data_IF_732686759856
#
_entry.id   IF_732686759856
#
_cell.length_a   1.000
_cell.length_b   1.000
_cell.length_c   1.000
_cell.angle_alpha   90.00
_cell.angle_beta   90.00
_cell.angle_gamma   90.00
#
_symmetry.space_group_name_H-M   'P 1'
#
loop_
_entity.id
_entity.type
_entity.pdbx_description
1 polymer ?
#
# COMPACT_ATOMS: atom_id res chain seq x y z
N UNK A 1 4.94 -19.44 -63.47
CA UNK A 1 4.20 -20.05 -62.74
C UNK A 1 4.91 -21.60 -62.11
N UNK A 2 5.46 -22.09 -60.79
CA UNK A 2 6.01 -23.31 -60.28
C UNK A 2 5.21 -23.80 -59.13
N UNK A 3 4.77 -25.19 -58.60
CA UNK A 3 3.97 -25.33 -57.51
C UNK A 3 5.41 -25.71 -56.55
N UNK A 4 4.10 -24.71 -55.32
CA UNK A 4 5.03 -25.01 -54.09
C UNK A 4 4.76 -26.60 -53.48
N UNK A 5 6.26 -26.57 -53.09
CA UNK A 5 6.83 -27.89 -52.43
C UNK A 5 5.67 -27.89 -51.09
N UNK A 6 5.40 -29.15 -50.79
CA UNK A 6 4.32 -29.44 -49.48
C UNK A 6 6.01 -29.69 -48.40
N UNK A 7 5.68 -28.84 -47.26
CA UNK A 7 6.73 -29.24 -45.64
C UNK A 7 6.29 -30.34 -45.11
N UNK A 8 6.68 -31.26 -44.99
CA UNK A 8 6.34 -31.86 -43.54
C UNK A 8 6.40 -31.71 -42.00
N UNK A 9 5.44 -31.82 -41.69
CA UNK A 9 5.27 -31.27 -40.48
C UNK A 9 6.28 -32.43 -39.44
N UNK A 10 6.43 -31.99 -37.86
CA UNK A 10 7.24 -32.70 -37.10
C UNK A 10 6.78 -33.82 -36.28
N UNK A 11 6.66 -34.96 -36.67
CA UNK A 11 5.94 -35.89 -34.98
C UNK A 11 6.35 -35.79 -33.69
N UNK A 12 5.04 -35.61 -33.04
CA UNK A 12 5.19 -35.27 -31.17
C UNK A 12 5.62 -36.86 -30.94
N UNK A 13 6.03 -37.38 -29.52
CA UNK A 13 5.88 -38.41 -29.05
C UNK A 13 4.49 -38.79 -28.48
N UNK A 14 4.59 -39.91 -28.31
CA UNK A 14 3.36 -40.64 -27.51
C UNK A 14 2.98 -40.68 -26.11
N UNK A 15 1.75 -40.33 -25.34
CA UNK A 15 1.46 -40.49 -24.32
C UNK A 15 1.54 -41.99 -23.64
N UNK A 16 1.66 -41.98 -22.71
CA UNK A 16 1.76 -43.29 -21.35
C UNK A 16 0.58 -43.11 -21.07
N UNK A 17 -0.30 -44.81 -21.42
CA UNK A 17 -1.33 -45.17 -20.62
C UNK A 17 -1.47 -45.80 -19.29
N UNK A 18 -2.10 -45.31 -18.72
CA UNK A 18 -2.20 -46.24 -17.71
C UNK A 18 -3.46 -47.32 -17.44
N UNK A 19 -3.35 -48.55 -17.77
CA UNK A 19 -4.37 -49.40 -17.68
C UNK A 19 -4.52 -50.51 -15.93
N UNK A 20 -5.32 -49.89 -14.92
CA UNK A 20 -5.61 -50.51 -14.26
C UNK A 20 -7.16 -50.70 -13.48
N UNK A 21 -7.50 -51.70 -13.87
CA UNK A 21 -9.04 -52.60 -13.19
C UNK A 21 -8.87 -52.89 -12.17
N UNK A 22 -9.86 -52.14 -11.56
CA UNK A 22 -10.73 -52.76 -10.50
C UNK A 22 -11.27 -54.07 -10.80
N UNK A 23 -10.71 -55.01 -9.38
CA UNK A 23 -11.12 -56.40 -9.64
C UNK A 23 -11.84 -56.02 -8.00
N UNK A 24 -13.05 -56.46 -8.27
CA UNK A 24 -14.21 -57.39 -6.51
C UNK A 24 -14.16 -58.65 -6.50
N UNK A 25 -14.46 -59.00 -5.18
CA UNK A 25 -14.61 -59.91 -4.46
C UNK A 25 -14.35 -60.28 -3.17
N UNK A 26 -14.55 -60.82 -2.58
CA UNK A 26 -16.08 -61.90 -2.64
C UNK A 26 -15.91 -62.74 -0.94
N UNK A 27 -17.16 -62.85 -0.23
CA UNK A 27 -17.11 -63.39 0.97
C UNK A 27 -16.58 -64.49 1.44
N UNK A 28 -16.99 -64.76 2.52
CA UNK A 28 -16.79 -65.79 3.87
C UNK A 28 -16.29 -65.70 5.37
N UNK A 29 -16.71 -65.54 5.94
CA UNK A 29 -17.06 -65.81 7.73
C UNK A 29 -15.85 -66.96 8.54
N UNK A 30 -16.19 -66.44 9.39
CA UNK A 30 -15.57 -67.33 10.47
C UNK A 30 -14.55 -67.90 11.42
N UNK A 31 -13.72 -67.88 12.61
CA UNK A 31 -13.89 -68.39 13.37
C UNK A 31 -12.26 -68.84 13.88
N UNK A 32 -12.33 -68.13 15.30
CA UNK A 32 -11.36 -68.89 16.27
C UNK A 32 -9.61 -68.32 16.78
N UNK A 33 -9.40 -67.60 17.93
CA UNK A 33 -8.27 -68.13 19.06
C UNK A 33 -7.38 -68.00 18.91
N UNK A 34 -6.40 -66.65 18.85
CA UNK A 34 -4.63 -66.92 19.21
C UNK A 34 -4.31 -65.76 19.47
N UNK A 35 -3.71 -65.20 20.39
CA UNK A 35 -2.51 -64.81 21.46
C UNK A 35 -2.12 -63.06 20.82
N UNK A 36 -1.94 -62.34 21.82
CA UNK A 36 -1.43 -60.47 21.40
C UNK A 36 0.20 -60.74 20.96
N UNK A 37 0.47 -60.93 19.47
CA UNK A 37 1.58 -60.71 19.03
C UNK A 37 2.19 -60.51 17.48
N UNK A 38 2.22 -59.22 16.75
CA UNK A 38 2.80 -59.25 15.89
C UNK A 38 1.74 -57.89 14.97
N UNK A 39 2.82 -57.33 14.14
CA UNK A 39 1.92 -55.97 13.74
C UNK A 39 1.30 -55.60 12.36
N UNK A 40 0.32 -55.12 11.81
CA UNK A 40 -0.02 -55.10 10.70
C UNK A 40 -0.45 -53.59 10.95
N UNK A 41 0.12 -53.17 10.07
CA UNK A 41 -0.12 -51.70 9.48
C UNK A 41 -1.16 -50.96 9.66
N UNK A 42 -1.34 -49.92 10.11
CA UNK A 42 -3.13 -48.82 9.75
C UNK A 42 -2.17 -47.73 9.30
N UNK A 43 -2.63 -46.77 8.32
CA UNK A 43 -2.87 -45.57 7.96
C UNK A 43 -3.67 -44.83 8.84
N UNK A 44 -3.69 -44.53 10.36
CA UNK A 44 -4.00 -43.07 10.70
C UNK A 44 -3.15 -42.44 11.37
N UNK A 45 -2.49 -40.96 10.74
CA UNK A 45 -2.15 -39.90 11.21
C UNK A 45 -2.99 -39.39 12.13
N UNK A 46 -3.20 -39.49 13.44
CA UNK A 46 -3.09 -39.23 14.78
C UNK A 46 -2.48 -38.08 15.01
N UNK A 47 -2.08 -37.07 15.54
CA UNK A 47 -1.39 -36.23 15.59
C UNK A 47 -1.45 -36.07 17.50
N UNK A 48 -1.10 -36.38 18.28
CA UNK A 48 -1.59 -36.02 19.91
C UNK A 48 -0.69 -35.11 20.65
N UNK A 49 -0.48 -33.53 20.06
CA UNK A 49 0.91 -33.61 21.28
C UNK A 49 0.40 -33.11 22.41
N UNK A 50 0.85 -34.09 23.60
CA UNK A 50 0.64 -34.22 24.59
C UNK A 50 2.40 -33.45 24.79
N UNK A 51 2.09 -32.23 25.86
CA UNK A 51 3.34 -31.14 26.61
C UNK A 51 3.56 -32.32 27.69
N UNK A 52 4.69 -32.88 27.34
CA UNK A 52 5.05 -33.75 28.95
C UNK A 52 6.15 -32.71 29.48
N UNK A 53 5.70 -31.58 30.16
CA UNK A 53 7.12 -31.06 30.97
C UNK A 53 7.12 -32.33 31.84
N UNK A 54 8.38 -32.62 31.90
CA UNK A 54 9.17 -32.84 33.19
C UNK A 54 10.36 -32.38 33.31
N UNK A 55 10.00 -31.80 34.52
CA UNK A 55 11.21 -30.99 35.54
C UNK A 55 11.87 -32.20 36.96
N UNK A 56 13.16 -32.39 36.52
CA UNK A 56 13.66 -33.03 37.60
C UNK A 56 12.89 -32.59 38.52
N UNK A 57 12.82 -33.61 40.05
CA UNK A 57 12.73 -33.14 41.41
C UNK A 57 14.25 -32.75 42.11
N UNK A 58 13.94 -31.61 42.33
CA UNK A 58 15.38 -30.96 43.54
C UNK A 58 14.61 -29.39 43.35
N UNK A 59 14.71 -29.49 44.99
CA UNK A 59 14.46 -27.92 45.84
C UNK A 59 13.70 -26.71 45.79
N UNK A 60 12.91 -26.68 46.40
CA UNK A 60 11.88 -25.41 46.54
C UNK A 60 12.92 -24.17 46.58
N UNK A 61 12.38 -23.26 45.77
CA UNK A 61 12.34 -21.53 46.54
C UNK A 61 11.69 -21.06 45.36
N UNK A 62 10.69 -20.44 45.95
CA UNK A 62 9.24 -19.84 45.50
C UNK A 62 9.78 -18.56 44.84
N UNK A 63 9.63 -18.06 43.71
CA UNK A 63 10.17 -16.51 43.13
C UNK A 63 8.37 -16.46 42.76
N UNK A 64 7.90 -15.41 43.47
CA UNK A 64 6.71 -15.29 43.05
C UNK A 64 6.38 -14.42 42.01
N UNK A 65 5.86 -14.61 40.97
CA UNK A 65 5.14 -14.09 40.03
C UNK A 65 4.79 -12.27 40.76
N UNK A 66 5.56 -11.63 40.33
CA UNK A 66 5.31 -10.29 40.58
C UNK A 66 6.44 -9.39 40.09
N UNK A 67 6.30 -9.56 38.10
CA UNK A 67 6.81 -7.81 38.04
C UNK A 67 5.58 -7.51 37.92
N UNK A 68 5.19 -6.54 39.12
CA UNK A 68 4.34 -5.45 38.58
C UNK A 68 4.41 -4.79 37.44
N UNK A 69 3.21 -4.31 36.52
CA UNK A 69 3.42 -3.44 35.72
C UNK A 69 3.03 -2.15 36.19
N UNK A 70 4.48 -1.50 36.00
CA UNK A 70 4.68 -0.45 36.22
C UNK A 70 3.90 0.45 35.14
N UNK A 71 2.92 1.00 35.15
CA UNK A 71 2.09 2.01 34.17
C UNK A 71 2.69 3.27 34.95
N UNK A 72 3.64 3.86 34.31
CA UNK A 72 4.29 5.65 34.67
C UNK A 72 3.75 6.23 33.30
N UNK A 73 2.26 6.44 33.37
CA UNK A 73 1.94 8.02 33.01
C UNK A 73 2.19 8.85 33.48
N UNK A 74 3.03 9.73 32.95
CA UNK A 74 3.52 10.64 33.06
C UNK A 74 2.95 11.81 31.87
N UNK A 75 2.00 12.29 32.26
CA UNK A 75 1.02 13.62 31.72
C UNK A 75 2.03 15.09 31.80
N UNK A 76 2.58 15.34 30.65
CA UNK A 76 2.56 16.96 30.66
C UNK A 76 1.51 17.09 30.04
N UNK A 77 1.04 18.20 30.20
CA UNK A 77 -0.13 19.21 29.74
C UNK A 77 1.10 20.25 29.73
N UNK A 78 0.75 20.49 28.29
CA UNK A 78 1.37 21.81 28.00
C UNK A 78 0.30 22.96 27.41
N UNK A 79 0.05 23.77 28.77
CA UNK A 79 -1.08 24.23 28.04
C UNK A 79 -0.27 25.81 27.43
N UNK A 80 -0.85 25.42 26.28
CA UNK A 80 -0.42 26.44 25.36
C UNK A 80 -1.63 27.71 25.68
N UNK A 81 -1.14 28.56 26.17
CA UNK A 81 -1.90 30.02 26.58
C UNK A 81 -3.50 30.07 25.28
N UNK A 82 -4.55 30.17 25.57
CA UNK A 82 -5.53 30.85 25.01
C UNK A 82 -5.87 32.21 26.26
N UNK A 83 -6.03 33.16 25.36
CA UNK A 83 -6.58 34.58 25.95
C UNK A 83 -5.03 35.55 25.84
N UNK A 84 -5.23 36.82 25.18
CA UNK A 84 -6.38 37.46 25.05
C UNK A 84 -6.03 38.43 24.08
N UNK A 85 -7.52 38.86 23.44
CA UNK A 85 -7.90 39.68 22.11
C UNK A 85 -9.13 40.50 22.45
N UNK A 86 -9.34 40.15 23.40
CA UNK A 86 -11.22 40.93 23.41
C UNK A 86 -11.21 40.60 25.38
N UNK A 87 -11.41 41.81 25.67
CA UNK A 87 -11.81 42.93 25.91
C UNK A 87 -10.98 44.10 27.08
N UNK A 88 -11.12 45.27 26.84
CA UNK A 88 -11.32 46.24 27.76
C UNK A 88 -11.45 47.20 27.74
N UNK A 89 -12.33 48.07 27.86
CA UNK A 89 -12.37 49.65 27.86
C UNK A 89 -13.36 49.94 26.82
N UNK A 90 -14.26 50.58 26.18
CA UNK A 90 -15.20 50.76 26.93
C UNK A 90 -15.04 52.45 27.42
N UNK A 91 -14.97 53.38 27.52
CA UNK A 91 -15.42 54.99 28.01
C UNK A 91 -15.50 55.59 26.63
N UNK A 92 -16.70 56.95 26.63
CA UNK A 92 -17.77 56.94 25.84
C UNK A 92 -18.10 58.02 25.41
N UNK A 93 -18.96 58.61 24.92
CA UNK A 93 -19.62 59.66 24.79
C UNK A 93 -20.71 59.77 22.97
N UNK A 94 -21.88 60.32 22.88
CA UNK A 94 -21.71 60.99 21.70
C UNK A 94 -23.29 60.47 21.02
N UNK A 95 -24.31 60.49 21.56
CA UNK A 95 -25.90 60.62 21.09
C UNK A 95 -26.11 61.23 20.52
N UNK A 96 -26.82 61.30 19.50
CA UNK A 96 -28.23 62.21 19.10
C UNK A 96 -29.04 61.35 18.12
N UNK A 97 -30.37 61.00 18.78
CA UNK A 97 -31.65 61.05 17.89
C UNK A 97 -31.80 61.47 17.30
N UNK A 98 -32.02 60.99 15.67
CA UNK A 98 -34.09 61.65 15.84
C UNK A 98 -34.57 60.90 14.55
N UNK A 99 -35.86 60.30 14.48
CA UNK A 99 -36.67 60.49 13.38
C UNK A 99 -37.43 59.94 12.48
N UNK A 100 -38.46 59.66 11.74
CA UNK A 100 -39.03 59.14 10.99
C UNK A 100 -38.93 60.45 9.62
N UNK A 101 -39.30 59.35 8.63
CA UNK A 101 -40.24 60.38 7.62
C UNK A 101 -39.65 60.71 6.34
N UNK A 102 -40.34 60.48 5.49
CA UNK A 102 -40.88 61.06 4.05
C UNK A 102 -40.27 60.83 2.70
N UNK A 103 -41.30 60.53 1.35
CA UNK A 103 -40.97 60.70 0.74
C UNK A 103 -40.26 61.92 -0.27
N UNK A 104 -39.08 61.55 -1.55
CA UNK A 104 -39.66 62.46 -2.77
C UNK A 104 -38.61 62.27 -3.69
N UNK A 105 -38.97 61.88 -4.69
CA UNK A 105 -37.38 62.02 -5.47
C UNK A 105 -37.11 63.60 -6.02
N UNK A 106 -35.63 63.98 -6.48
CA UNK A 106 -35.17 64.60 -7.83
C UNK A 106 -33.96 64.22 -7.55
N UNK A 107 -33.37 63.78 -9.06
CA UNK A 107 -32.23 64.38 -9.69
C UNK A 107 -32.52 65.42 -10.41
N UNK A 108 -31.18 66.05 -11.04
CA UNK A 108 -30.10 65.93 -11.71
C UNK A 108 -28.74 67.04 -10.98
N UNK A 109 -27.96 66.42 -10.97
CA UNK A 109 -27.08 66.88 -11.94
C UNK A 109 -25.23 66.96 -11.48
N UNK A 110 -24.38 66.01 -12.40
CA UNK A 110 -23.08 66.69 -13.41
C UNK A 110 -21.88 66.72 -12.14
N UNK A 111 -21.36 65.63 -12.62
CA UNK A 111 -19.61 65.41 -12.85
C UNK A 111 -18.83 66.53 -12.43
N UNK A 112 -17.94 66.40 -11.24
CA UNK A 112 -16.21 66.77 -11.79
C UNK A 112 -15.02 65.79 -10.77
N UNK A 113 -14.35 64.70 -11.10
CA UNK A 113 -13.17 64.31 -10.88
C UNK A 113 -12.85 64.22 -9.77
N UNK A 114 -11.80 63.26 -9.59
CA UNK A 114 -11.30 62.13 -9.09
C UNK A 114 -10.57 61.60 -7.81
N UNK A 115 -10.98 60.45 -7.35
CA UNK A 115 -9.74 59.81 -6.23
C UNK A 115 -9.43 58.74 -6.81
N UNK A 116 -8.17 58.44 -7.58
CA UNK A 116 -6.85 58.04 -6.24
C UNK A 116 -6.51 56.69 -6.26
N UNK A 117 -5.53 56.00 -6.46
CA UNK A 117 -4.86 54.81 -6.68
C UNK A 117 -5.71 53.50 -5.91
N UNK A 118 -6.24 52.56 -6.84
CA UNK A 118 -6.57 51.04 -6.19
C UNK A 118 -4.89 50.68 -5.44
N UNK A 119 -5.05 50.42 -4.42
CA UNK A 119 -3.59 50.31 -3.48
C UNK A 119 -4.20 48.06 -4.09
N UNK A 120 -2.82 47.65 -4.43
CA UNK A 120 -2.99 46.27 -4.93
C UNK A 120 -3.50 45.41 -3.85
N UNK A 121 -4.41 44.65 -4.09
CA UNK A 121 -4.97 43.40 -3.79
C UNK A 121 -3.72 41.87 -2.95
N UNK A 122 -3.53 41.54 -2.25
CA UNK A 122 -2.65 40.79 -1.84
C UNK A 122 -3.42 39.18 -2.77
N UNK A 123 -1.98 39.23 -3.64
CA UNK A 123 -2.66 37.88 -4.56
C UNK A 123 -2.22 36.66 -3.38
N UNK A 124 -3.01 36.24 -3.03
CA UNK A 124 -3.16 35.07 -2.10
C UNK A 124 -2.74 34.15 -3.58
N UNK A 125 -1.06 33.90 -3.35
CA UNK A 125 -0.97 32.89 -3.69
C UNK A 125 -1.38 31.21 -3.30
N UNK A 126 -2.57 30.78 -3.71
CA UNK A 126 -3.22 29.79 -4.16
C UNK A 126 -2.06 29.15 -4.63
N UNK A 127 -1.47 28.11 -4.29
CA UNK A 127 -1.49 26.31 -4.59
C UNK A 127 -2.14 26.14 -5.73
N UNK A 128 -1.71 26.60 -7.17
CA UNK A 128 -2.31 25.91 -7.98
C UNK A 128 -3.13 24.81 -8.05
N UNK A 129 -3.54 24.30 -7.59
CA UNK A 129 -4.63 22.93 -7.68
C UNK A 129 -4.19 22.27 -9.27
N UNK A 130 -3.50 21.26 -8.76
CA UNK A 130 -3.10 21.06 -10.34
C UNK A 130 -4.30 19.78 -10.74
N UNK A 131 -4.59 20.18 -12.25
CA UNK A 131 -5.47 19.41 -12.95
C UNK A 131 -5.82 18.12 -12.59
N UNK A 132 -6.85 18.12 -12.19
CA UNK A 132 -7.12 15.74 -11.82
C UNK A 132 -6.73 15.36 -13.51
N UNK A 133 -5.44 14.35 -13.56
CA UNK A 133 -4.98 13.45 -14.84
C UNK A 133 -6.48 12.54 -15.37
N UNK A 134 -6.46 12.20 -16.49
CA UNK A 134 -7.50 11.37 -16.75
C UNK A 134 -6.69 10.14 -16.80
N UNK A 135 -5.54 10.50 -17.37
CA UNK A 135 -4.56 9.37 -17.94
C UNK A 135 -3.21 9.47 -17.42
N UNK A 136 -2.14 8.49 -17.49
CA UNK A 136 -0.99 8.25 -16.78
C UNK A 136 -0.47 9.29 -17.54
N UNK A 137 0.73 10.52 -17.08
CA UNK A 137 1.21 11.57 -17.62
C UNK A 137 2.22 11.03 -17.92
N UNK A 138 2.67 11.54 -19.41
CA UNK A 138 3.45 10.78 -20.18
C UNK A 138 5.27 10.69 -19.57
N UNK A 139 5.28 11.90 -18.67
CA UNK A 139 6.91 11.79 -17.68
C UNK A 139 7.01 10.80 -17.13
N UNK A 140 5.92 9.88 -16.54
CA UNK A 140 6.03 8.83 -15.62
C UNK A 140 6.49 7.59 -16.62
N UNK A 141 5.86 7.31 -18.46
CA UNK A 141 6.00 6.07 -18.80
C UNK A 141 7.40 6.08 -19.62
N UNK A 142 7.98 4.62 -18.75
CA UNK A 142 9.52 4.09 -18.63
C UNK A 142 9.30 3.71 -17.78
N UNK A 143 11.06 3.25 -17.52
CA UNK A 143 11.13 2.17 -16.28
C UNK A 143 11.67 3.06 -15.32
N UNK A 144 12.11 2.93 -13.77
CA UNK A 144 12.02 3.69 -13.15
C UNK A 144 12.48 2.47 -12.23
N UNK A 145 14.23 2.71 -11.25
CA UNK A 145 15.00 1.81 -10.80
C UNK A 145 15.08 2.48 -9.63
N UNK A 146 15.15 2.15 -8.08
CA UNK A 146 15.97 2.72 -6.65
C UNK A 146 15.83 1.70 -5.72
N UNK A 147 16.33 2.20 -4.79
CA UNK A 147 16.74 1.49 -3.36
C UNK A 147 15.43 1.77 -3.03
N UNK A 148 15.03 0.72 -1.68
CA UNK A 148 13.66 1.44 -0.85
C UNK A 148 13.91 0.65 0.55
N UNK A 149 13.41 1.16 1.84
CA UNK A 149 13.82 1.70 2.74
C UNK A 149 12.46 0.98 3.46
N UNK A 150 11.93 0.54 4.88
CA UNK A 150 10.74 0.42 5.47
C UNK A 150 11.05 1.34 6.43
N UNK A 151 10.12 2.30 6.73
CA UNK A 151 9.49 3.11 7.41
C UNK A 151 9.39 2.62 8.93
N UNK A 152 8.80 1.58 9.09
CA UNK A 152 8.46 0.93 10.29
C UNK A 152 10.25 0.77 11.22
N UNK A 153 11.18 0.07 10.46
CA UNK A 153 11.99 -0.29 10.78
C UNK A 153 13.37 0.18 10.98
N UNK A 154 13.54 0.87 9.71
CA UNK A 154 14.81 1.61 9.36
C UNK A 154 15.49 0.70 7.87
N UNK A 155 15.36 -0.47 7.79
CA UNK A 155 15.81 -1.63 7.32
C UNK A 155 15.59 -1.52 5.84
N UNK A 156 16.43 -1.62 5.24
CA UNK A 156 17.02 -1.96 3.41
C UNK A 156 15.56 -2.53 3.03
N UNK A 157 14.36 -2.65 1.92
CA UNK A 157 13.59 -3.18 1.73
C UNK A 157 14.21 -3.82 0.08
N UNK A 158 15.18 -3.79 -0.20
CA UNK A 158 15.87 -4.56 -1.87
C UNK A 158 15.72 -3.11 -2.72
N UNK A 159 15.64 -3.75 -4.06
CA UNK A 159 15.59 -2.73 -5.38
C UNK A 159 14.03 -2.83 -5.75
N UNK A 160 13.58 -1.45 -6.09
CA UNK A 160 12.16 -1.98 -6.63
C UNK A 160 12.38 -1.06 -7.96
N UNK A 161 11.96 -2.27 -9.04
CA UNK A 161 12.16 -1.50 -10.68
C UNK A 161 10.35 -1.60 -10.72
N UNK A 162 10.01 -0.23 -11.48
CA UNK A 162 8.82 -0.27 -11.74
C UNK A 162 8.44 0.77 -12.98
N UNK A 163 7.71 -0.62 -13.88
CA UNK A 163 7.70 0.41 -15.59
C UNK A 163 6.55 0.23 -15.69
N UNK A 164 6.14 1.79 -15.94
CA UNK A 164 5.23 1.97 -16.65
C UNK A 164 4.92 2.30 -18.13
N UNK A 165 3.70 2.26 -18.15
CA UNK A 165 3.10 2.02 -19.52
C UNK A 165 1.70 2.96 -19.88
N UNK A 166 2.02 3.61 -20.70
CA UNK A 166 0.99 4.13 -20.88
C UNK A 166 -1.04 3.57 -21.06
N UNK A 167 -1.68 4.10 -19.89
CA UNK A 167 -2.90 3.89 -19.93
C UNK A 167 -3.89 4.95 -19.04
N UNK A 168 -5.23 4.46 -19.26
CA UNK A 168 -6.36 5.56 -18.47
C UNK A 168 -6.60 5.46 -17.16
N UNK A 169 -7.24 5.73 -16.30
CA UNK A 169 -7.47 5.64 -14.85
C UNK A 169 -8.20 4.69 -14.81
N UNK A 170 -8.13 3.58 -13.96
CA UNK A 170 -8.89 2.25 -13.79
C UNK A 170 -8.02 1.40 -14.82
N UNK A 171 -7.40 1.70 -15.36
CA UNK A 171 -6.40 0.25 -16.36
C UNK A 171 -5.10 0.38 -15.66
N UNK A 172 -4.33 -0.83 -15.58
CA UNK A 172 -3.35 -1.02 -15.02
C UNK A 172 -2.67 -0.38 -15.93
N UNK A 173 -1.48 0.56 -15.72
CA UNK A 173 -0.55 1.59 -15.68
C UNK A 173 0.84 1.22 -15.86
N UNK A 174 1.17 -0.03 -14.46
CA UNK A 174 2.54 -0.06 -13.98
C UNK A 174 2.60 -1.49 -13.30
N UNK A 175 4.12 -2.71 -13.79
CA UNK A 175 4.36 -3.45 -13.19
C UNK A 175 5.79 -3.38 -12.70
N UNK A 176 5.52 -3.61 -11.56
CA UNK A 176 6.65 -3.22 -10.56
C UNK A 176 6.99 -4.93 -10.33
N UNK A 177 8.62 -5.14 -9.83
CA UNK A 177 9.29 -6.03 -9.21
C UNK A 177 10.44 -5.30 -7.49
N UNK A 178 10.42 -5.94 -7.00
CA UNK A 178 11.00 -5.65 -5.57
C UNK A 178 12.09 -6.55 -5.36
N UNK A 179 13.70 -6.57 -5.55
CA UNK A 179 14.67 -7.69 -5.36
C UNK A 179 15.08 -7.21 -3.72
N UNK A 180 14.84 -8.59 -3.08
CA UNK A 180 15.84 -7.92 -2.00
C UNK A 180 17.08 -9.16 -1.88
N UNK A 181 17.72 -8.90 -1.80
CA UNK A 181 18.66 -10.15 -1.08
C UNK A 181 19.91 -9.59 -0.02
N UNK A 182 19.53 -10.78 0.86
CA UNK A 182 20.39 -10.62 1.99
C UNK A 182 20.92 -12.02 2.25
N UNK A 183 22.65 -12.51 2.75
CA UNK A 183 23.05 -13.52 3.58
C UNK A 183 22.39 -14.75 1.72
N UNK A 184 22.80 -14.37 0.70
CA UNK A 184 22.31 -15.29 0.26
C UNK A 184 21.27 -15.68 -0.51
N UNK A 185 20.29 -14.87 0.39
CA UNK A 185 19.25 -15.49 -0.16
C UNK A 185 18.35 -14.33 -1.06
N UNK A 186 17.85 -14.21 -2.59
CA UNK A 186 16.96 -13.43 -3.38
C UNK A 186 15.76 -13.97 -3.32
N UNK A 187 14.81 -12.89 -2.72
CA UNK A 187 13.32 -12.82 -2.91
C UNK A 187 13.45 -11.92 -3.84
N UNK A 188 12.14 -12.04 -4.72
CA UNK A 188 11.24 -11.45 -5.61
C UNK A 188 10.30 -11.27 -5.60
N UNK A 189 9.59 -9.93 -4.95
CA UNK A 189 7.90 -9.50 -4.85
C UNK A 189 7.40 -8.94 -6.27
N UNK A 190 6.58 -9.21 -7.36
CA UNK A 190 5.90 -8.50 -8.00
C UNK A 190 4.79 -8.17 -8.27
N UNK A 191 4.45 -7.38 -8.83
CA UNK A 191 3.34 -6.42 -8.35
C UNK A 191 2.99 -6.00 -9.52
N UNK A 192 1.37 -5.18 -9.72
CA UNK A 192 1.22 -4.63 -10.83
C UNK A 192 0.30 -3.66 -10.45
N UNK A 193 0.02 -2.35 -10.90
CA UNK A 193 -0.54 -0.97 -9.88
C UNK A 193 -1.61 -0.56 -11.34
N UNK A 194 -2.57 -0.10 -11.13
CA UNK A 194 -3.83 -0.05 -11.48
C UNK A 194 -4.03 1.90 -10.86
N UNK A 195 -4.01 2.66 -12.07
CA UNK A 195 -4.00 4.29 -11.88
C UNK A 195 -5.47 4.75 -11.13
N UNK A 196 -5.74 4.90 -10.18
CA UNK A 196 -6.81 5.05 -9.61
C UNK A 196 -7.23 6.72 -9.50
N UNK A 197 -6.03 8.14 -9.07
CA UNK A 197 -6.01 8.78 -9.46
C UNK A 197 -4.41 9.90 -9.90
N UNK A 198 -4.21 11.08 -10.34
CA UNK A 198 -3.40 11.60 -10.79
C UNK A 198 -3.59 12.91 -10.24
N UNK A 199 -2.00 13.73 -10.63
CA UNK A 199 -2.31 14.82 -11.65
C UNK A 199 -0.82 15.07 -12.17
N UNK A 200 -0.15 15.45 -12.95
CA UNK A 200 1.02 15.82 -13.58
C UNK A 200 1.96 15.49 -12.35
N UNK A 201 2.12 16.25 -11.76
CA UNK A 201 3.33 15.79 -10.38
C UNK A 201 3.23 14.49 -9.67
N UNK A 202 1.73 14.05 -9.24
CA UNK A 202 1.44 13.61 -8.51
C UNK A 202 0.90 12.18 -8.65
N UNK A 203 1.23 10.84 -8.21
CA UNK A 203 -0.24 9.40 -9.38
C UNK A 203 -0.55 9.05 -7.58
N UNK A 204 -1.30 8.15 -7.60
CA UNK A 204 -2.20 7.15 -6.80
C UNK A 204 -2.15 5.89 -7.51
N UNK A 205 -1.73 4.99 -7.01
CA UNK A 205 -1.43 3.59 -7.52
C UNK A 205 -2.13 2.21 -6.71
N UNK A 206 -3.38 1.93 -7.29
CA UNK A 206 -3.51 0.70 -6.45
C UNK A 206 -2.96 -0.49 -7.10
N UNK A 207 -2.11 -1.48 -5.78
CA UNK A 207 -1.52 -2.21 -6.40
C UNK A 207 -2.04 -3.20 -5.74
N UNK A 208 -1.87 -4.71 -6.96
CA UNK A 208 -2.37 -6.04 -6.54
C UNK A 208 -0.96 -7.45 -6.65
N UNK A 209 -1.05 -7.96 -6.48
CA UNK A 209 -0.49 -9.20 -6.83
C UNK A 209 -0.13 -9.01 -8.02
N UNK A 210 0.83 -9.59 -8.63
CA UNK A 210 0.88 -9.98 -10.17
C UNK A 210 0.73 -11.29 -11.01
N UNK A 211 -0.56 -11.16 -11.20
CA UNK A 211 -0.90 -13.07 -11.63
C UNK A 211 0.13 -13.86 -12.81
N UNK A 212 0.52 -12.79 -13.27
CA UNK A 212 1.75 -13.99 -14.66
C UNK A 212 2.65 -14.05 -14.47
N UNK A 213 3.23 -13.17 -13.02
CA UNK A 213 4.52 -12.99 -12.90
C UNK A 213 4.89 -13.31 -11.07
N UNK A 214 4.48 -15.11 -10.82
CA UNK A 214 4.31 -15.35 -9.34
C UNK A 214 6.16 -14.29 -8.36
N UNK A 215 5.13 -13.92 -7.25
CA UNK A 215 6.43 -13.84 -6.30
C UNK A 215 6.98 -15.11 -5.46
N UNK A 216 8.17 -14.90 -4.88
CA UNK A 216 8.68 -15.84 -4.67
C UNK A 216 7.77 -16.37 -3.08
N UNK A 217 7.61 -17.78 -2.91
CA UNK A 217 6.36 -18.45 -2.37
C UNK A 217 6.67 -17.91 -0.84
N UNK A 218 5.74 -17.12 -0.22
CA UNK A 218 5.68 -17.40 1.03
C UNK A 218 6.26 -16.14 1.94
N UNK A 219 7.42 -15.40 1.07
CA UNK A 219 8.03 -14.31 1.58
C UNK A 219 7.74 -13.26 1.08
N UNK A 220 7.01 -12.67 0.55
CA UNK A 220 5.87 -11.52 -0.21
C UNK A 220 4.20 -11.33 0.99
N UNK A 221 4.27 -10.16 0.62
CA UNK A 221 2.78 -9.83 1.19
C UNK A 221 1.73 -10.06 -0.22
N UNK A 222 0.73 -10.50 0.13
CA UNK A 222 -0.67 -10.78 -1.13
C UNK A 222 -1.81 -9.27 -0.56
N UNK A 223 -1.44 -8.54 0.12
CA UNK A 223 -2.16 -7.60 1.02
C UNK A 223 -1.79 -6.28 -1.13
N UNK A 224 -3.69 -6.17 -1.11
CA UNK A 224 -3.87 -4.32 -1.57
C UNK A 224 -3.33 -3.67 -1.59
N UNK A 225 -2.72 -2.52 -1.62
CA UNK A 225 -2.28 -1.54 -1.14
C UNK A 225 -2.56 -0.32 -2.23
N UNK A 226 -2.20 1.01 -0.84
CA UNK A 226 -2.58 2.22 -1.94
C UNK A 226 -0.50 2.35 -2.24
N UNK A 227 0.00 3.07 -3.45
CA UNK A 227 1.16 3.49 -3.69
C UNK A 227 0.84 4.99 -4.18
N UNK A 228 1.67 5.89 -3.85
CA UNK A 228 2.02 7.05 -4.50
C UNK A 228 3.36 7.19 -4.98
N UNK A 229 3.75 7.67 -6.11
CA UNK A 229 4.44 8.34 -6.71
C UNK A 229 4.77 9.21 -6.85
N UNK A 230 5.32 10.54 -6.81
CA UNK A 230 5.93 11.79 -7.04
C UNK A 230 6.78 12.08 -7.92
N UNK A 231 7.01 13.24 -9.27
CA UNK A 231 7.65 13.14 -9.93
C UNK A 231 8.50 14.38 -9.39
N UNK A 232 9.68 14.52 -9.04
CA UNK A 232 10.54 15.41 -8.21
C UNK A 232 11.01 16.23 -9.57
N UNK A 233 11.30 17.93 -9.35
CA UNK A 233 11.54 18.60 -10.31
C UNK A 233 12.79 18.18 -10.61
N UNK A 234 14.54 17.44 -10.21
CA UNK A 234 15.35 16.71 -10.32
C UNK A 234 15.09 15.91 -11.56
N UNK A 235 13.66 15.02 -11.83
CA UNK A 235 13.47 14.35 -12.74
C UNK A 235 13.65 12.83 -11.86
N UNK A 236 13.71 12.87 -10.51
CA UNK A 236 13.35 11.41 -9.97
C UNK A 236 12.48 10.98 -9.81
N UNK A 237 12.20 9.92 -9.05
CA UNK A 237 10.61 9.25 -8.97
C UNK A 237 10.55 9.19 -7.29
N UNK A 238 10.10 9.82 -6.23
CA UNK A 238 9.47 9.19 -4.80
C UNK A 238 8.69 8.42 -5.01
N UNK A 239 8.58 7.33 -4.52
CA UNK A 239 8.01 6.28 -4.22
C UNK A 239 7.55 5.33 -2.98
N UNK A 240 6.25 5.91 -2.40
CA UNK A 240 5.60 5.33 -1.29
C UNK A 240 4.90 4.48 -1.24
N UNK A 241 4.58 3.49 -0.64
CA UNK A 241 3.78 2.32 -0.21
C UNK A 241 2.70 2.41 1.14
N UNK A 242 1.67 2.34 0.87
CA UNK A 242 1.07 2.54 2.29
C UNK A 242 0.56 1.03 3.11
N UNK A 243 1.17 0.14 1.98
CA UNK A 243 1.30 -1.20 2.80
C UNK A 243 2.06 -1.77 4.30
N UNK A 244 1.11 -1.66 5.32
CA UNK A 244 1.58 -1.71 6.97
C UNK A 244 2.47 -3.03 6.68
N UNK A 245 1.98 -4.03 6.23
CA UNK A 245 2.75 -5.89 6.35
C UNK A 245 4.15 -5.59 5.86
N UNK A 246 4.43 -4.71 4.36
CA UNK A 246 5.63 -4.71 3.92
C UNK A 246 6.38 -3.34 4.59
N UNK A 247 5.91 -3.21 5.68
CA UNK A 247 6.37 -1.94 6.74
C UNK A 247 6.86 -0.91 6.38
N UNK A 248 5.67 -0.46 5.08
CA UNK A 248 5.61 0.96 4.73
C UNK A 248 7.02 1.26 3.96
N UNK A 249 7.19 0.85 2.44
CA UNK A 249 8.28 0.95 1.78
C UNK A 249 8.18 2.14 1.11
N UNK A 250 9.73 2.67 1.16
CA UNK A 250 9.74 4.15 0.07
C UNK A 250 11.09 4.33 -0.13
N UNK A 251 11.24 5.18 -1.56
CA UNK A 251 12.38 5.34 -1.60
C UNK A 251 12.11 6.61 -3.15
N UNK A 252 13.68 6.78 -3.68
CA UNK A 252 13.75 7.52 -4.50
C UNK A 252 14.30 6.75 -5.78
N UNK A 253 13.66 6.90 -7.25
CA UNK A 253 13.79 5.92 -8.23
C UNK A 253 14.27 6.90 -9.15
N UNK A 254 15.27 6.77 -10.08
CA UNK A 254 15.92 7.15 -11.20
C UNK A 254 15.47 6.73 -12.71
N UNK A 255 15.03 7.21 -13.62
CA UNK A 255 14.77 6.37 -14.89
C UNK A 255 16.24 5.63 -15.45
N UNK A 256 15.60 3.93 -15.48
CA UNK A 256 16.45 3.43 -16.07
C UNK A 256 15.90 2.61 -17.18
N UNK A 257 17.15 2.45 -18.04
CA UNK A 257 16.93 2.48 -19.69
C UNK A 257 16.02 2.97 -20.90
N UNK A 258 17.21 3.37 -22.02
CA UNK A 258 16.12 3.39 -22.92
C UNK A 258 15.44 3.26 -23.86
#
# INVERSE_FOLDING_TARGET
PMPPRATSAPTGPPAPAHAGTYRQGGDGTRGTGGLPGQRGGDPRLSLTVSAENRQPPGERRGRRVSCTVALAVAGALAAVTIGTGLLDGLLPGGDADRDRGGDAAATPSRSASPPAGEKPTPSASGDASEAPATALPKAYVGTWKGPVTEKTTGQPHGTLTAVFTEGKRGEQVVRMSTTISQLGITVTCNSVGTLASGTAKELNIREATDPDRPSTPGLCTGTEADLVFRLADDGTLDYRSKERAAGLPYGKLTRSGD
#
